data_IF_766331980545
#
_entry.id   IF_766331980545
#
_cell.length_a   1.000
_cell.length_b   1.000
_cell.length_c   1.000
_cell.angle_alpha   90.00
_cell.angle_beta   90.00
_cell.angle_gamma   90.00
#
_symmetry.space_group_name_H-M   'P 1'
#
loop_
_entity.id
_entity.type
_entity.pdbx_description
1 polymer ?
#
# COMPACT_ATOMS: atom_id res chain seq x y z
N UNK A 1 3.07 19.05 1.84
CA UNK A 1 4.28 18.39 1.76
C UNK A 1 4.41 17.77 0.97
N UNK A 2 6.18 18.50 0.89
CA UNK A 2 6.56 18.20 -0.82
C UNK A 2 6.80 17.15 -1.12
N UNK A 3 6.55 16.90 -2.09
CA UNK A 3 6.85 16.37 -3.41
C UNK A 3 8.48 15.33 -3.36
N UNK A 4 9.11 15.31 -2.88
CA UNK A 4 10.30 14.62 -2.93
C UNK A 4 10.99 13.49 -3.10
N UNK A 5 9.69 12.97 -3.26
CA UNK A 5 10.05 11.54 -3.81
C UNK A 5 9.91 11.15 -5.26
N UNK A 6 9.41 11.82 -6.13
CA UNK A 6 9.25 11.78 -7.60
C UNK A 6 10.29 12.11 -8.24
N UNK A 7 11.86 13.60 -7.49
CA UNK A 7 12.75 13.38 -7.88
C UNK A 7 13.65 11.77 -7.69
N UNK A 8 13.58 11.67 -6.68
CA UNK A 8 14.49 10.04 -6.77
C UNK A 8 14.32 9.37 -7.72
N UNK A 9 12.94 8.95 -8.13
CA UNK A 9 12.55 7.90 -9.52
C UNK A 9 12.60 8.38 -10.34
N UNK A 10 12.66 9.81 -10.84
CA UNK A 10 12.96 10.65 -11.69
C UNK A 10 14.55 10.24 -12.02
N UNK A 11 15.49 10.37 -10.94
CA UNK A 11 17.09 10.25 -10.97
C UNK A 11 17.65 8.40 -11.36
N UNK A 12 16.87 7.82 -11.22
CA UNK A 12 17.14 6.13 -11.55
C UNK A 12 16.07 5.94 -13.55
N UNK A 13 15.79 7.01 -13.66
CA UNK A 13 15.26 6.45 -15.09
C UNK A 13 13.33 6.69 -14.72
N UNK A 14 12.96 7.04 -14.07
CA UNK A 14 11.36 7.25 -14.36
C UNK A 14 10.93 8.47 -14.97
N UNK A 15 10.44 8.84 -15.63
CA UNK A 15 10.01 10.35 -16.22
C UNK A 15 8.85 10.92 -15.44
N UNK A 16 8.94 12.76 -15.54
CA UNK A 16 8.48 13.03 -14.53
C UNK A 16 6.80 13.78 -14.84
N UNK A 17 6.26 12.58 -16.02
CA UNK A 17 5.08 12.46 -15.78
C UNK A 17 4.20 11.54 -14.49
N UNK A 18 2.88 12.45 -14.32
CA UNK A 18 2.41 11.92 -13.11
C UNK A 18 1.73 11.04 -13.47
N UNK A 19 1.50 9.91 -12.82
CA UNK A 19 0.99 8.42 -12.73
C UNK A 19 0.34 8.61 -11.79
N UNK A 20 -1.18 8.34 -12.24
CA UNK A 20 -2.27 8.67 -11.22
C UNK A 20 -2.03 7.00 -10.35
N UNK A 21 -2.87 7.41 -9.29
CA UNK A 21 -3.04 6.35 -8.33
C UNK A 21 -3.85 5.31 -8.70
N UNK A 22 -3.38 4.03 -8.34
CA UNK A 22 -3.65 2.73 -9.16
C UNK A 22 -3.34 2.91 -10.30
N UNK A 23 -2.55 3.46 -11.02
CA UNK A 23 -2.28 3.05 -12.18
C UNK A 23 -0.70 2.49 -12.90
N UNK A 24 -0.29 2.12 -13.28
CA UNK A 24 0.65 1.17 -13.47
C UNK A 24 1.48 1.95 -15.19
N UNK A 25 2.71 1.92 -15.29
CA UNK A 25 3.70 2.16 -16.48
C UNK A 25 4.69 1.47 -16.84
N UNK A 26 4.75 1.04 -17.91
CA UNK A 26 6.35 0.06 -18.45
C UNK A 26 7.39 1.77 -18.64
N UNK A 27 8.65 1.49 -17.93
CA UNK A 27 9.56 2.14 -18.48
C UNK A 27 10.98 1.21 -18.11
N UNK A 28 12.17 2.13 -18.18
CA UNK A 28 13.21 1.72 -18.36
C UNK A 28 14.53 2.32 -17.72
N UNK A 29 14.90 0.89 -16.62
CA UNK A 29 16.10 1.88 -15.56
C UNK A 29 16.97 0.92 -16.00
N UNK A 30 18.13 1.89 -16.65
CA UNK A 30 19.26 1.91 -16.96
C UNK A 30 19.27 0.76 -18.58
N UNK A 31 18.34 0.79 -19.21
CA UNK A 31 18.11 0.16 -20.38
C UNK A 31 17.50 -1.26 -19.64
N UNK A 32 16.62 -1.44 -19.05
CA UNK A 32 16.13 -2.52 -18.49
C UNK A 32 14.96 -2.25 -18.77
N UNK A 33 13.63 -3.08 -18.78
CA UNK A 33 12.08 -3.40 -18.96
C UNK A 33 11.77 -3.29 -17.46
N UNK A 34 10.93 -2.47 -16.38
CA UNK A 34 10.49 -2.42 -15.64
C UNK A 34 9.04 -2.02 -15.49
N UNK A 35 8.33 -2.29 -14.72
CA UNK A 35 6.93 -1.39 -14.40
C UNK A 35 6.59 -1.37 -13.12
N UNK A 36 6.49 0.01 -13.76
CA UNK A 36 6.03 1.04 -11.58
C UNK A 36 4.50 1.12 -11.57
N UNK A 37 3.97 0.68 -10.92
CA UNK A 37 2.74 0.73 -10.42
C UNK A 37 2.40 1.63 -9.10
N UNK A 38 1.76 2.48 -9.26
CA UNK A 38 1.49 3.73 -8.36
C UNK A 38 0.59 3.32 -7.53
N UNK A 39 0.58 2.92 -5.61
CA UNK A 39 -0.42 2.12 -4.98
C UNK A 39 -0.71 3.29 -3.74
N UNK A 40 -1.33 2.89 -2.37
CA UNK A 40 -1.14 3.69 -1.65
C UNK A 40 -0.09 4.45 -0.87
N UNK A 41 0.10 5.06 -0.74
CA UNK A 41 1.32 6.10 0.28
C UNK A 41 1.29 5.35 1.68
N UNK A 42 2.10 4.61 2.06
CA UNK A 42 2.50 4.29 3.60
C UNK A 42 3.09 5.95 4.10
N UNK A 43 3.56 6.85 3.00
CA UNK A 43 3.94 7.91 3.73
C UNK A 43 4.49 8.53 2.62
N UNK A 44 3.93 9.96 2.18
CA UNK A 44 4.15 10.32 0.61
C UNK A 44 3.81 10.20 -0.28
N UNK A 45 4.46 9.14 -1.16
CA UNK A 45 4.34 8.56 -2.42
C UNK A 45 4.52 7.13 -2.49
N UNK A 46 3.62 6.09 -3.23
CA UNK A 46 3.94 4.98 -2.55
C UNK A 46 4.09 4.05 -3.90
N UNK A 47 4.71 3.11 -4.86
CA UNK A 47 5.19 2.44 -5.72
C UNK A 47 5.76 0.86 -5.71
N UNK A 48 4.98 0.52 -6.38
CA UNK A 48 5.85 -0.97 -6.60
C UNK A 48 6.60 -1.27 -7.85
N UNK A 49 8.10 -1.36 -7.69
CA UNK A 49 8.66 -1.78 -9.04
C UNK A 49 8.80 -3.11 -9.49
N UNK A 50 8.18 -3.52 -10.80
CA UNK A 50 8.73 -4.75 -10.85
C UNK A 50 9.41 -4.90 -12.39
N UNK A 51 10.29 -5.99 -12.56
CA UNK A 51 11.46 -6.00 -13.36
C UNK A 51 11.38 -8.15 -13.75
N UNK A 52 12.34 -8.20 -15.10
CA UNK A 52 12.18 -9.46 -14.69
C UNK A 52 13.06 -10.03 -13.63
N UNK A 53 13.32 -11.25 -13.50
CA UNK A 53 13.90 -11.78 -12.25
C UNK A 53 15.44 -11.77 -12.70
N UNK A 54 16.01 -11.74 -13.98
CA UNK A 54 17.31 -11.81 -14.02
C UNK A 54 18.16 -9.76 -14.13
N UNK A 55 16.51 -9.34 -13.93
CA UNK A 55 17.32 -8.10 -13.44
C UNK A 55 17.06 -7.50 -12.12
N UNK A 56 15.96 -8.14 -11.33
CA UNK A 56 16.11 -7.91 -10.36
C UNK A 56 17.17 -7.04 -9.19
N UNK A 57 18.47 -8.11 -8.96
CA UNK A 57 19.36 -7.40 -8.46
C UNK A 57 19.90 -6.51 -9.20
N UNK A 58 20.16 -6.15 -10.24
CA UNK A 58 20.13 -4.65 -11.02
C UNK A 58 19.63 -3.60 -10.40
N UNK A 59 18.39 -4.08 -10.86
CA UNK A 59 17.08 -2.69 -10.33
C UNK A 59 17.50 -2.67 -8.75
N UNK A 60 17.56 -3.53 -7.95
CA UNK A 60 17.64 -3.13 -6.69
C UNK A 60 19.22 -2.18 -6.56
N UNK A 61 20.52 -2.67 -7.03
CA UNK A 61 21.07 -1.80 -6.69
C UNK A 61 21.07 -0.43 -7.32
N UNK A 62 20.47 0.00 -8.37
CA UNK A 62 20.45 1.16 -8.67
C UNK A 62 19.27 2.01 -7.81
N UNK A 63 18.39 0.75 -7.58
CA UNK A 63 17.73 2.24 -6.75
C UNK A 63 17.92 2.24 -5.01
N UNK A 64 19.01 1.53 -4.59
CA UNK A 64 19.70 1.83 -3.11
C UNK A 64 20.78 3.14 -4.07
N UNK A 65 21.31 3.30 -4.84
CA UNK A 65 22.20 4.24 -5.11
C UNK A 65 21.75 4.92 -5.56
N UNK A 66 20.48 5.82 -5.52
CA UNK A 66 19.69 7.15 -5.88
C UNK A 66 19.45 7.38 -4.22
N UNK A 67 19.35 7.22 -3.52
CA UNK A 67 19.45 7.72 -2.17
C UNK A 67 18.17 7.31 -1.66
N UNK A 68 17.48 6.70 -1.93
CA UNK A 68 16.54 5.49 -1.33
C UNK A 68 17.56 4.89 0.05
N UNK A 69 16.45 4.94 1.43
CA UNK A 69 16.75 4.07 2.45
C UNK A 69 15.80 3.14 2.33
N UNK A 70 17.35 2.04 2.39
CA UNK A 70 16.37 0.33 2.30
C UNK A 70 15.65 0.42 4.17
N UNK A 71 14.60 -0.07 3.99
CA UNK A 71 13.87 -0.27 5.14
C UNK A 71 13.63 -2.00 5.65
N UNK A 72 13.35 -2.39 6.44
CA UNK A 72 13.63 -3.75 6.93
C UNK A 72 11.92 -3.93 6.87
N UNK A 73 11.58 -5.41 7.33
CA UNK A 73 10.39 -6.05 7.36
C UNK A 73 9.48 -5.00 8.83
N UNK A 74 10.31 -4.61 10.10
CA UNK A 74 10.18 -4.34 10.93
C UNK A 74 9.70 -2.79 10.97
N UNK A 75 10.42 -1.74 9.91
CA UNK A 75 10.48 -0.52 9.98
C UNK A 75 8.81 -0.50 8.70
N UNK A 76 9.36 -1.61 8.00
CA UNK A 76 8.09 -1.34 6.94
C UNK A 76 6.64 -1.57 7.76
N UNK A 77 6.75 -2.51 9.10
CA UNK A 77 5.31 -3.04 9.49
C UNK A 77 5.15 -1.88 10.72
N UNK A 78 6.00 -0.89 11.54
CA UNK A 78 6.23 0.18 11.95
C UNK A 78 4.93 1.33 11.30
N UNK A 79 5.68 1.86 10.11
CA UNK A 79 5.51 2.62 8.84
C UNK A 79 3.38 2.25 8.61
N UNK A 80 3.77 0.94 8.20
CA UNK A 80 2.34 0.54 7.97
C UNK A 80 1.28 0.87 9.32
N UNK A 81 1.66 0.46 9.84
CA UNK A 81 0.60 0.52 11.33
C UNK A 81 0.00 2.26 11.49
N UNK A 82 1.32 2.84 11.35
CA UNK A 82 1.21 4.62 11.77
C UNK A 82 0.61 5.15 10.35
N UNK A 83 0.63 4.33 9.13
CA UNK A 83 -0.12 4.64 8.22
C UNK A 83 -1.53 4.57 8.46
N UNK A 84 -2.08 3.18 9.25
CA UNK A 84 -3.16 2.93 9.43
C UNK A 84 -4.11 1.67 7.89
N UNK A 85 -2.93 1.13 7.49
CA UNK A 85 -2.83 0.18 6.32
C UNK A 85 -2.60 -1.42 6.65
N UNK A 86 -4.04 -1.85 7.07
CA UNK A 86 -4.40 -3.32 7.17
C UNK A 86 -3.93 -4.62 5.95
N UNK A 87 -2.91 -5.57 6.74
CA UNK A 87 -2.17 -6.45 6.21
C UNK A 87 -3.03 -8.19 6.27
N UNK A 88 -2.95 -8.52 5.20
CA UNK A 88 -3.41 -10.25 4.62
C UNK A 88 -2.66 -10.78 5.76
N UNK A 89 -3.21 -11.50 6.77
CA UNK A 89 -2.33 -12.29 7.52
C UNK A 89 -2.14 -11.79 9.09
N UNK A 90 -2.58 -10.55 9.15
CA UNK A 90 -2.69 -9.48 10.16
C UNK A 90 -4.34 -9.01 10.77
N UNK A 91 -4.39 -7.82 10.28
CA UNK A 91 -5.73 -7.19 10.19
C UNK A 91 -7.03 -7.48 9.55
N UNK A 92 -6.45 -8.30 8.28
CA UNK A 92 -7.44 -8.62 7.35
C UNK A 92 -7.03 -10.37 6.85
N UNK A 93 -8.10 -11.10 7.86
CA UNK A 93 -8.25 -12.34 8.06
C UNK A 93 -9.69 -13.12 7.55
N UNK A 94 -9.79 -13.83 7.93
CA UNK A 94 -11.36 -14.86 6.88
C UNK A 94 -12.89 -14.61 8.05
N UNK A 95 -12.04 -13.81 9.02
CA UNK A 95 -13.16 -13.59 10.40
C UNK A 95 -13.95 -12.11 10.27
N UNK A 96 -13.58 -11.32 9.56
CA UNK A 96 -14.17 -10.23 9.59
C UNK A 96 -14.10 -10.07 7.69
N UNK A 97 -15.75 -9.36 8.04
CA UNK A 97 -15.65 -8.69 6.64
C UNK A 97 -15.22 -7.06 5.81
N UNK A 98 -14.76 -6.83 4.97
CA UNK A 98 -13.95 -5.58 4.65
C UNK A 98 -14.73 -4.85 5.34
N UNK A 99 -15.74 -4.23 5.74
CA UNK A 99 -15.97 -2.51 5.97
C UNK A 99 -16.18 -3.06 7.26
N UNK A 100 -15.88 -3.82 8.05
CA UNK A 100 -15.06 -4.00 9.58
C UNK A 100 -13.75 -3.67 9.74
N UNK A 101 -12.97 -4.06 8.21
CA UNK A 101 -11.83 -3.39 8.74
C UNK A 101 -11.33 -1.95 8.31
N UNK A 102 -12.67 -1.23 7.95
CA UNK A 102 -12.32 0.32 7.18
C UNK A 102 -12.24 0.29 5.63
N UNK A 103 -12.75 -0.72 5.34
CA UNK A 103 -12.09 -0.71 3.75
C UNK A 103 -13.25 -0.58 2.59
N UNK A 104 -13.96 0.45 3.29
CA UNK A 104 -15.28 1.29 2.44
C UNK A 104 -15.11 1.53 1.40
N UNK A 105 -13.69 2.16 0.60
CA UNK A 105 -13.71 2.50 -0.81
C UNK A 105 -13.11 1.85 -1.43
N UNK A 106 -12.64 0.34 -1.16
CA UNK A 106 -11.97 -1.02 -1.93
C UNK A 106 -13.42 -1.50 -2.38
N UNK A 107 -14.86 -1.65 -1.71
CA UNK A 107 -15.82 -2.43 -1.94
C UNK A 107 -16.39 -1.36 -2.73
N UNK A 108 -16.91 -1.90 -3.88
CA UNK A 108 -18.09 -1.10 -4.87
C UNK A 108 -19.53 -1.40 -4.63
N UNK A 109 -19.92 -0.39 -3.88
CA UNK A 109 -21.31 -0.65 -3.76
C UNK A 109 -22.70 -1.04 -4.78
N UNK A 110 -21.85 -0.33 -6.24
CA UNK A 110 -22.32 -0.52 -7.21
C UNK A 110 -22.15 -1.13 -8.23
N UNK A 111 -21.08 -2.03 -8.80
CA UNK A 111 -20.76 -2.61 -9.43
C UNK A 111 -21.39 -4.19 -9.63
N UNK A 112 -21.79 -4.66 -10.49
CA UNK A 112 -22.66 -5.91 -10.77
C UNK A 112 -22.14 -7.37 -9.60
N UNK A 113 -22.81 -8.35 -9.54
CA UNK A 113 -22.80 -9.08 -8.85
C UNK A 113 -21.30 -10.24 -8.30
N UNK A 114 -21.28 -10.16 -7.07
CA UNK A 114 -19.94 -10.58 -6.70
C UNK A 114 -19.79 -11.46 -5.51
N UNK A 115 -19.19 -11.93 -5.09
CA UNK A 115 -18.91 -12.96 -3.52
C UNK A 115 -19.10 -12.40 -2.65
N UNK A 116 -19.90 -12.89 -1.99
CA UNK A 116 -19.98 -11.62 -0.61
C UNK A 116 -21.13 -10.56 -0.48
N UNK A 117 -21.51 -10.09 -1.91
CA UNK A 117 -22.17 -8.96 -1.81
C UNK A 117 -23.48 -8.99 -0.62
N UNK A 118 -23.96 -9.96 -0.58
CA UNK A 118 -25.68 -10.22 0.35
C UNK A 118 -25.36 -9.35 1.35
N UNK A 119 -24.17 -9.55 2.22
CA UNK A 119 -23.66 -9.54 3.49
C UNK A 119 -23.37 -8.04 3.38
N UNK A 120 -22.65 -7.47 2.74
CA UNK A 120 -22.02 -6.13 2.55
C UNK A 120 -23.25 -5.21 2.18
N UNK A 121 -24.15 -5.45 1.54
CA UNK A 121 -25.38 -4.93 1.12
C UNK A 121 -26.13 -4.94 1.99
N UNK A 122 -26.56 -5.94 3.24
CA UNK A 122 -27.24 -5.88 4.30
C UNK A 122 -26.29 -5.30 5.57
N UNK A 123 -25.01 -4.82 5.45
CA UNK A 123 -24.96 -4.20 6.45
C UNK A 123 -24.65 -2.60 6.12
N UNK A 124 -24.55 -2.18 4.56
CA UNK A 124 -25.13 -0.78 4.44
C UNK A 124 -26.28 -0.31 4.50
N UNK A 125 -27.38 -1.43 4.19
CA UNK A 125 -28.85 -0.97 4.85
C UNK A 125 -28.99 -0.71 5.86
N UNK A 126 -28.59 -1.27 6.77
CA UNK A 126 -28.65 -1.47 8.59
C UNK A 126 -27.87 -0.40 9.00
N UNK A 127 -26.79 0.32 8.58
CA UNK A 127 -25.89 1.21 8.92
C UNK A 127 -25.07 1.24 10.39
N UNK A 128 -24.82 -0.73 10.21
CA UNK A 128 -24.69 -0.84 11.93
C UNK A 128 -23.47 -2.17 11.26
N UNK A 129 -22.22 -1.55 11.97
CA UNK A 129 -21.10 -2.93 12.05
C UNK A 129 -20.97 -3.28 13.33
N UNK A 130 -20.53 -4.73 13.13
CA UNK A 130 -20.71 -5.62 14.70
C UNK A 130 -19.37 -5.36 15.44
N UNK A 131 -18.11 -4.97 14.43
CA UNK A 131 -16.55 -4.53 15.07
C UNK A 131 -15.99 -3.64 13.95
N UNK A 132 -14.96 -2.75 14.28
CA UNK A 132 -14.15 -1.93 13.37
C UNK A 132 -12.96 -1.82 13.93
N UNK A 133 -12.16 -2.08 12.95
CA UNK A 133 -10.90 -2.39 13.51
C UNK A 133 -10.72 -0.64 13.37
N UNK A 134 -9.67 -0.43 14.65
CA UNK A 134 -9.20 1.12 15.42
C UNK A 134 -7.86 0.64 15.72
N UNK A 135 -6.94 2.25 14.92
CA UNK A 135 -5.57 2.17 15.60
C UNK A 135 -5.58 3.07 16.96
N UNK A 136 -4.99 2.00 17.74
CA UNK A 136 -4.57 2.36 19.30
C UNK A 136 -3.12 3.49 19.08
N UNK A 137 -3.33 4.65 19.69
CA UNK A 137 -2.17 5.06 20.22
C UNK A 137 -2.18 5.61 21.37
N UNK A 138 -0.79 5.18 22.12
CA UNK A 138 -0.44 5.41 23.89
C UNK A 138 -0.73 6.47 24.04
N UNK A 139 -0.60 7.28 25.03
CA UNK A 139 -0.14 9.04 25.64
C UNK A 139 1.23 8.66 25.74
N UNK A 140 1.80 7.32 26.21
CA UNK A 140 3.46 7.51 26.39
C UNK A 140 3.98 5.84 26.08
N UNK A 141 5.15 5.53 26.05
CA UNK A 141 5.65 3.79 25.52
C UNK A 141 4.82 2.94 26.76
N UNK A 142 4.45 2.17 26.21
CA UNK A 142 4.04 0.67 26.91
C UNK A 142 5.05 -0.09 27.03
N UNK A 143 5.28 -0.84 27.81
CA UNK A 143 5.81 -2.20 27.77
C UNK A 143 4.88 -3.19 26.53
N UNK A 144 5.27 -4.28 26.18
CA UNK A 144 4.56 -5.56 25.69
C UNK A 144 4.20 -5.41 27.03
N UNK A 145 2.67 -5.62 26.38
CA UNK A 145 1.53 -6.53 27.58
C UNK A 145 2.26 -8.50 27.51
N UNK A 146 1.58 -8.87 28.45
CA UNK A 146 1.46 -10.22 28.63
C UNK A 146 0.42 -11.22 27.70
#
# INVERSE_FOLDING_TARGET
MVRKDGVILTAVGFSDEELPLHHWRECRINGRTAYLHRTDPINGDGYFVMCQQVDKETVWQLLCQSGLVVADEAAFDFLRIEAGLPRYGRELTLDYIPLEADLWDDVSFSKGCYTGQEIIARMESRGKLAKRLSKLQPESPRAAGK
#
